data_IF_147813154955
#
_entry.id   IF_147813154955
#
_cell.length_a   1.000
_cell.length_b   1.000
_cell.length_c   1.000
_cell.angle_alpha   90.00
_cell.angle_beta   90.00
_cell.angle_gamma   90.00
#
_symmetry.space_group_name_H-M   'P 1'
#
loop_
_entity.id
_entity.type
_entity.pdbx_description
1 polymer ?
#
# COMPACT_ATOMS: atom_id res chain seq x y z
N UNK A 1 4.87 -7.29 19.03
CA UNK A 1 5.19 -6.03 18.71
C UNK A 1 6.75 -5.84 18.71
N UNK A 2 7.96 -6.72 19.46
CA UNK A 2 9.08 -5.79 19.43
C UNK A 2 10.29 -7.69 18.51
N UNK A 3 8.91 -8.95 18.49
CA UNK A 3 9.69 -10.06 17.75
C UNK A 3 8.66 -9.83 16.34
N UNK A 4 9.68 -10.38 15.60
CA UNK A 4 9.05 -11.25 13.92
C UNK A 4 7.55 -12.17 14.43
N UNK A 5 6.55 -11.61 13.95
CA UNK A 5 5.25 -12.92 13.71
C UNK A 5 5.73 -13.72 13.41
N UNK A 6 5.20 -14.73 13.53
CA UNK A 6 4.90 -16.21 12.69
C UNK A 6 3.75 -16.41 11.76
N UNK A 7 2.60 -15.49 12.17
CA UNK A 7 1.02 -16.03 11.10
C UNK A 7 1.47 -15.37 10.11
N UNK A 8 0.81 -16.01 8.74
CA UNK A 8 0.93 -15.74 7.93
C UNK A 8 0.01 -14.84 7.37
N UNK A 9 0.60 -14.02 6.41
CA UNK A 9 -0.31 -12.52 5.51
C UNK A 9 -2.15 -12.59 5.54
N UNK A 10 -2.18 -13.93 5.33
CA UNK A 10 -3.77 -14.62 4.86
C UNK A 10 -4.32 -14.51 6.33
N UNK A 11 -3.68 -14.69 7.45
CA UNK A 11 -4.70 -14.21 8.42
C UNK A 11 -4.82 -12.97 9.14
N UNK A 12 -4.19 -11.71 8.57
CA UNK A 12 -4.27 -10.50 8.62
C UNK A 12 -5.60 -10.20 8.94
N UNK A 13 -6.43 -9.12 9.86
CA UNK A 13 -7.82 -9.26 9.61
C UNK A 13 -7.82 -8.19 8.70
N UNK A 14 -7.35 -7.10 8.52
CA UNK A 14 -8.07 -6.43 7.08
C UNK A 14 -7.99 -7.09 5.49
N UNK A 15 -7.16 -8.08 5.67
CA UNK A 15 -6.65 -9.23 4.46
C UNK A 15 -8.04 -10.52 4.35
N UNK A 16 -8.44 -10.86 5.66
CA UNK A 16 -9.60 -11.94 5.72
C UNK A 16 -10.65 -10.98 5.31
N UNK A 17 -10.65 -9.64 6.25
CA UNK A 17 -12.26 -8.65 6.02
C UNK A 17 -12.29 -8.29 4.21
N UNK A 18 -11.43 -8.22 3.91
CA UNK A 18 -11.47 -7.35 2.34
C UNK A 18 -11.23 -8.66 1.31
N UNK A 19 -10.33 -9.78 1.13
CA UNK A 19 -10.34 -10.73 0.32
C UNK A 19 -10.59 -12.14 0.61
N UNK A 20 -11.49 -12.41 -0.79
CA UNK A 20 -11.83 -14.16 -0.76
C UNK A 20 -12.39 -14.62 -1.49
N UNK A 21 -11.76 -15.90 -2.13
CA UNK A 21 -11.53 -16.52 -3.45
C UNK A 21 -12.79 -16.55 -3.56
N UNK A 22 -13.25 -15.74 -4.74
CA UNK A 22 -14.84 -16.20 -5.73
C UNK A 22 -16.07 -14.88 -5.04
N UNK A 23 -15.44 -14.30 -4.28
CA UNK A 23 -16.10 -13.02 -4.18
C UNK A 23 -15.53 -11.51 -4.08
N UNK A 24 -16.29 -10.39 -4.48
CA UNK A 24 -16.06 -9.55 -4.49
C UNK A 24 -16.96 -8.64 -3.30
N UNK A 25 -15.59 -7.77 -2.76
CA UNK A 25 -15.79 -6.83 -2.06
C UNK A 25 -15.63 -5.29 -2.40
N UNK A 26 -16.59 -4.69 -2.18
CA UNK A 26 -16.65 -3.11 -2.25
C UNK A 26 -15.87 -2.18 -1.06
N UNK A 27 -15.22 -1.67 -1.76
CA UNK A 27 -14.27 -0.52 -0.80
C UNK A 27 -14.49 1.27 -1.15
N UNK A 28 -14.02 2.40 -0.61
CA UNK A 28 -14.14 3.68 -0.65
C UNK A 28 -13.24 4.39 -0.83
N UNK A 29 -12.14 4.92 -1.77
CA UNK A 29 -11.58 5.62 -1.90
C UNK A 29 -11.91 7.18 -1.04
N UNK A 30 -11.05 7.82 -0.59
CA UNK A 30 -10.86 9.17 0.26
C UNK A 30 -10.25 10.03 -0.95
N UNK A 31 -10.90 11.42 -1.32
CA UNK A 31 -11.72 11.95 -0.52
C UNK A 31 -13.54 11.34 -0.68
N UNK A 32 -14.23 10.68 0.42
CA UNK A 32 -15.67 10.74 0.18
C UNK A 32 -16.43 11.84 0.04
N UNK A 33 -16.34 12.30 -0.89
CA UNK A 33 -17.30 13.38 -0.89
C UNK A 33 -17.01 13.79 -3.11
N UNK A 34 -18.07 14.48 -3.35
CA UNK A 34 -18.17 14.33 -4.73
C UNK A 34 -17.52 16.18 -4.80
N UNK A 35 -16.82 16.41 -5.69
CA UNK A 35 -16.26 18.30 -5.80
C UNK A 35 -15.48 18.43 -7.21
N UNK A 36 -15.76 19.26 -7.18
CA UNK A 36 -15.01 19.77 -8.73
C UNK A 36 -14.11 20.25 -8.86
N UNK A 37 -12.86 20.20 -10.02
CA UNK A 37 -11.43 20.81 -9.79
C UNK A 37 -10.65 20.16 -9.38
N UNK A 38 -9.68 20.28 -8.67
CA UNK A 38 -8.25 19.36 -7.59
C UNK A 38 -8.36 19.44 -6.20
N UNK A 39 -9.56 20.28 -5.41
CA UNK A 39 -9.63 20.67 -3.80
C UNK A 39 -10.78 20.33 -3.34
N UNK A 40 -10.59 19.32 -2.67
CA UNK A 40 -11.84 19.00 -2.00
C UNK A 40 -12.00 19.21 -0.23
N UNK A 41 -13.23 19.57 -0.09
CA UNK A 41 -13.01 20.65 1.07
C UNK A 41 -13.15 19.39 2.20
N UNK A 42 -13.08 17.77 2.50
CA UNK A 42 -12.37 17.64 3.52
C UNK A 42 -13.52 17.51 4.53
N UNK A 43 -14.27 18.40 4.44
CA UNK A 43 -15.66 18.04 5.41
C UNK A 43 -16.35 16.34 6.00
N UNK A 44 -16.24 16.10 7.57
CA UNK A 44 -17.19 15.60 7.74
C UNK A 44 -16.82 14.09 7.44
N UNK A 45 -15.35 13.80 7.19
CA UNK A 45 -15.25 12.60 6.48
C UNK A 45 -15.04 11.49 7.14
N UNK A 46 -14.47 11.91 8.93
CA UNK A 46 -14.86 10.44 9.85
C UNK A 46 -16.10 10.30 10.04
N UNK A 47 -17.00 10.86 9.86
CA UNK A 47 -18.57 10.71 10.30
C UNK A 47 -18.88 9.99 8.50
N UNK A 48 -18.21 9.84 7.58
CA UNK A 48 -18.56 9.14 6.65
C UNK A 48 -17.49 7.90 6.67
N UNK A 49 -16.45 7.65 6.94
CA UNK A 49 -15.86 6.57 7.48
C UNK A 49 -16.11 5.38 8.30
N UNK A 50 -17.14 5.95 9.20
CA UNK A 50 -17.67 5.35 10.09
C UNK A 50 -19.09 5.34 9.61
N UNK A 51 -19.93 5.53 9.10
CA UNK A 51 -20.77 5.34 8.25
C UNK A 51 -20.63 4.51 7.23
N UNK A 52 -19.53 4.50 6.32
CA UNK A 52 -19.24 3.02 5.48
C UNK A 52 -19.10 1.71 6.29
N UNK A 53 -17.85 2.17 7.09
CA UNK A 53 -17.82 1.27 8.20
C UNK A 53 -19.15 0.33 8.33
N UNK A 54 -20.29 0.98 9.23
CA UNK A 54 -21.37 0.56 9.28
C UNK A 54 -22.52 -0.02 8.22
N UNK A 55 -22.12 0.49 7.13
CA UNK A 55 -23.02 -0.24 5.46
C UNK A 55 -21.67 -1.60 5.13
N UNK A 56 -21.19 -1.56 5.73
CA UNK A 56 -20.19 -3.30 5.25
C UNK A 56 -19.13 -3.10 4.22
N UNK A 57 -18.87 -1.98 3.78
CA UNK A 57 -17.40 -1.52 2.91
C UNK A 57 -16.26 -1.97 4.12
N UNK A 58 -15.92 -2.81 2.55
CA UNK A 58 -14.31 -3.66 2.78
C UNK A 58 -13.00 -2.42 3.72
N UNK A 59 -13.16 -1.67 2.83
CA UNK A 59 -11.68 -0.83 2.68
C UNK A 59 -12.20 0.62 2.24
N UNK A 60 -11.30 0.97 2.98
CA UNK A 60 -10.99 2.86 3.09
C UNK A 60 -9.43 3.37 2.40
N UNK A 61 -9.76 3.68 1.27
CA UNK A 61 -8.38 3.37 0.37
C UNK A 61 -7.38 5.22 0.66
N UNK A 62 -6.45 5.43 0.44
CA UNK A 62 -5.30 6.09 0.52
C UNK A 62 -4.44 6.66 -0.42
N UNK A 63 -4.14 7.75 -1.18
CA UNK A 63 -3.52 8.00 -2.13
C UNK A 63 -1.83 8.70 -1.25
N UNK A 64 -1.06 8.64 -1.89
CA UNK A 64 0.37 9.37 -1.75
C UNK A 64 0.97 10.10 -2.72
N UNK A 65 0.37 11.50 -2.09
CA UNK A 65 0.28 12.80 -3.08
C UNK A 65 0.74 13.63 -2.25
N UNK A 66 2.02 14.01 -2.32
CA UNK A 66 2.83 15.08 -1.44
C UNK A 66 2.49 16.54 -1.66
N UNK A 67 2.93 16.94 -3.32
CA UNK A 67 3.00 17.85 -3.66
C UNK A 67 1.49 18.22 -5.12
N UNK A 68 0.85 19.64 -4.90
CA UNK A 68 -0.23 19.78 -6.06
C UNK A 68 0.64 20.23 -6.83
N UNK A 69 -0.19 19.46 -8.41
CA UNK A 69 0.33 19.57 -9.51
C UNK A 69 -0.53 20.02 -10.38
N UNK A 70 -0.42 21.18 -10.75
CA UNK A 70 -1.81 21.76 -11.87
C UNK A 70 -2.12 21.03 -13.04
N UNK A 71 -0.76 20.61 -13.43
CA UNK A 71 -0.86 19.82 -15.21
C UNK A 71 -1.66 18.47 -14.32
N UNK A 72 -1.39 18.03 -13.25
CA UNK A 72 -1.56 16.27 -13.00
C UNK A 72 -3.28 16.87 -12.82
N UNK A 73 -4.11 17.42 -11.83
CA UNK A 73 -5.10 17.91 -11.72
C UNK A 73 -6.14 17.02 -10.46
N UNK A 74 -4.87 16.88 -9.88
CA UNK A 74 -5.65 16.06 -8.37
C UNK A 74 -4.54 16.48 -7.40
N UNK A 75 -5.15 16.54 -6.13
CA UNK A 75 -4.46 16.39 -4.97
C UNK A 75 -4.03 15.11 -3.82
N UNK A 76 -5.06 14.36 -4.30
CA UNK A 76 -4.99 13.31 -3.45
C UNK A 76 -6.72 13.61 -2.32
N UNK A 77 -6.08 12.92 -1.12
CA UNK A 77 -6.85 13.10 -0.22
C UNK A 77 -6.23 14.77 0.80
N UNK A 78 -5.74 15.61 0.30
CA UNK A 78 -5.01 16.45 0.79
C UNK A 78 -3.80 16.22 2.03
N UNK A 79 -4.31 15.69 2.66
CA UNK A 79 -3.37 15.22 3.72
C UNK A 79 -2.24 14.02 3.44
N UNK A 80 -1.13 14.12 4.62
CA UNK A 80 -0.26 12.83 4.27
C UNK A 80 -0.73 11.80 4.56
N UNK A 81 -0.75 10.51 3.43
CA UNK A 81 -1.23 9.04 3.81
C UNK A 81 -1.47 8.41 5.30
N UNK A 82 -0.21 8.53 6.21
CA UNK A 82 0.36 8.26 6.97
C UNK A 82 -0.20 8.55 8.50
N UNK A 83 -0.77 10.31 8.44
CA UNK A 83 -1.26 11.01 9.35
C UNK A 83 -2.26 10.62 9.16
N UNK A 84 -3.08 10.62 8.08
CA UNK A 84 -4.91 10.62 8.02
C UNK A 84 -4.81 8.81 8.30
N UNK A 85 -4.47 7.78 7.74
CA UNK A 85 -4.28 6.68 8.31
C UNK A 85 -4.30 6.75 9.82
N UNK A 86 -3.72 7.12 10.41
CA UNK A 86 -3.45 7.16 12.06
C UNK A 86 -5.25 7.96 12.47
N UNK A 87 -5.27 8.71 11.63
CA UNK A 87 -6.27 9.89 11.92
C UNK A 87 -7.84 9.02 12.17
N UNK A 88 -7.75 7.66 11.24
CA UNK A 88 -9.54 7.55 10.23
C UNK A 88 -9.08 5.93 11.43
N UNK A 89 -7.46 4.88 11.50
CA UNK A 89 -7.91 4.31 12.39
C UNK A 89 -7.97 4.30 13.79
N UNK A 90 -8.02 5.26 14.33
CA UNK A 90 -8.54 6.01 15.75
C UNK A 90 -9.88 6.28 15.94
N UNK A 91 -10.95 6.23 14.53
CA UNK A 91 -12.05 6.43 14.48
C UNK A 91 -13.00 5.61 13.65
N UNK A 92 -12.40 4.27 13.54
CA UNK A 92 -12.79 2.75 12.58
C UNK A 92 -12.95 1.48 13.18
N UNK A 93 -13.38 0.79 13.56
CA UNK A 93 -12.66 -0.13 14.75
C UNK A 93 -12.70 -1.60 14.02
N UNK A 94 -12.94 -1.91 12.34
CA UNK A 94 -13.29 -3.03 11.74
C UNK A 94 -12.67 -2.83 10.47
N UNK A 95 -13.38 -1.78 9.18
CA UNK A 95 -13.24 -1.56 7.76
C UNK A 95 -11.76 -1.61 7.92
N UNK A 96 -10.81 -2.10 6.66
CA UNK A 96 -9.43 -2.12 6.51
C UNK A 96 -9.03 -1.08 5.77
N UNK A 97 -8.01 -0.69 6.00
CA UNK A 97 -7.29 0.54 5.79
C UNK A 97 -5.80 0.18 4.59
N UNK A 98 -6.50 0.79 3.73
CA UNK A 98 -5.42 0.28 2.21
C UNK A 98 -4.93 1.61 1.44
N UNK A 99 -3.71 1.65 0.90
CA UNK A 99 -3.48 2.53 0.31
C UNK A 99 -3.17 2.09 -1.32
N UNK A 100 -3.43 3.10 -2.18
CA UNK A 100 -3.12 2.56 -3.54
C UNK A 100 -3.12 4.16 -4.44
N UNK A 101 -1.65 4.09 -3.73
CA UNK A 101 -1.10 3.95 -3.53
C UNK A 101 0.79 4.70 -2.85
N UNK A 102 1.16 3.85 -1.65
CA UNK A 102 2.49 4.72 -1.18
C UNK A 102 3.48 4.75 -2.19
N UNK A 103 3.90 6.01 -2.69
CA UNK A 103 5.19 6.06 -3.56
C UNK A 103 6.44 5.41 -3.20
N UNK A 104 7.07 4.15 -3.43
CA UNK A 104 7.86 3.80 -2.53
C UNK A 104 9.27 4.87 -3.27
N UNK A 105 9.55 4.97 -4.02
CA UNK A 105 10.57 5.55 -4.48
C UNK A 105 10.63 7.07 -4.18
N UNK A 106 9.59 7.76 -3.50
CA UNK A 106 9.73 9.00 -2.80
C UNK A 106 9.75 8.97 -1.50
N UNK A 107 10.14 7.69 -0.55
CA UNK A 107 10.00 7.62 0.92
C UNK A 107 11.55 6.90 1.40
N UNK A 108 11.77 7.15 2.25
CA UNK A 108 13.11 5.92 2.61
C UNK A 108 12.08 5.01 3.22
N UNK A 109 12.46 3.86 2.80
CA UNK A 109 12.31 2.32 2.89
C UNK A 109 11.89 2.03 4.71
N UNK A 110 13.07 2.50 5.08
CA UNK A 110 13.00 2.42 6.93
C UNK A 110 11.22 2.89 7.34
N UNK A 111 11.83 3.96 6.95
CA UNK A 111 10.26 5.21 7.39
C UNK A 111 9.18 4.56 7.19
N UNK A 112 8.99 4.04 5.94
CA UNK A 112 7.87 3.27 5.46
C UNK A 112 7.35 2.08 6.13
N UNK A 113 8.57 1.20 6.01
CA UNK A 113 8.16 -0.09 7.14
C UNK A 113 8.08 0.34 8.67
N UNK A 114 8.35 1.03 9.09
CA UNK A 114 7.65 1.50 10.49
C UNK A 114 7.15 2.31 10.40
N UNK A 115 6.17 3.13 10.03
CA UNK A 115 4.73 3.60 9.43
C UNK A 115 4.08 2.69 9.43
N UNK A 116 3.87 1.82 8.31
CA UNK A 116 3.33 1.03 7.87
C UNK A 116 2.95 -0.53 9.39
N UNK A 117 3.93 -0.80 10.20
CA UNK A 117 4.23 -1.43 11.07
C UNK A 117 3.31 -0.96 12.03
N UNK A 118 3.71 0.44 12.59
CA UNK A 118 2.83 1.40 13.66
C UNK A 118 1.41 1.35 13.53
N UNK A 119 0.78 1.51 12.29
CA UNK A 119 -0.55 1.51 11.84
C UNK A 119 -1.04 0.53 11.94
N UNK A 120 -0.68 -0.87 11.66
CA UNK A 120 -0.88 -2.06 11.48
C UNK A 120 -1.13 -2.73 13.08
N UNK A 121 -0.13 -2.24 14.08
CA UNK A 121 -0.18 -2.40 15.39
C UNK A 121 -1.67 -1.89 16.30
N UNK A 122 -1.43 -0.20 15.39
CA UNK A 122 -2.46 0.59 16.19
C UNK A 122 -4.09 0.28 15.55
N UNK A 123 -4.16 -0.47 14.29
CA UNK A 123 -5.33 -0.65 13.89
C UNK A 123 -5.62 -1.99 14.68
N UNK A 124 -5.26 -3.15 14.43
CA UNK A 124 -5.22 -4.18 15.31
C UNK A 124 -5.31 -5.04 13.72
N UNK A 125 -4.34 -5.03 12.67
CA UNK A 125 -4.30 -5.81 11.70
C UNK A 125 -4.94 -5.60 10.65
N UNK A 126 -5.67 -4.02 10.34
CA UNK A 126 -6.38 -3.50 8.98
C UNK A 126 -5.70 -2.88 7.85
N UNK A 127 -4.06 -2.80 8.28
CA UNK A 127 -3.56 -2.35 6.95
C UNK A 127 -3.08 -2.94 5.71
N UNK A 128 -3.95 -2.61 4.18
CA UNK A 128 -3.59 -2.91 3.65
C UNK A 128 -2.51 -2.35 2.50
N UNK A 129 -1.33 -2.49 1.98
CA UNK A 129 0.05 -1.68 2.25
C UNK A 129 0.22 -1.89 0.62
N UNK A 130 -0.56 -0.79 0.02
CA UNK A 130 -0.57 -1.06 -2.11
C UNK A 130 0.38 0.06 -2.38
N UNK A 131 1.72 -0.24 -2.60
CA UNK A 131 2.87 0.09 -3.29
C UNK A 131 3.19 0.51 -4.89
N UNK A 132 3.59 2.12 -5.06
CA UNK A 132 3.98 2.11 -6.55
C UNK A 132 5.20 2.62 -6.64
N UNK A 133 5.83 2.37 -7.66
CA UNK A 133 7.02 3.00 -8.65
C UNK A 133 6.92 4.76 -8.44
N UNK A 134 5.58 5.21 -8.14
CA UNK A 134 5.00 7.05 -8.69
C UNK A 134 4.86 6.87 -9.84
N UNK A 135 4.17 8.13 -10.25
CA UNK A 135 3.79 8.57 -11.77
C UNK A 135 4.20 9.73 -11.74
N UNK A 136 4.55 10.76 -11.06
CA UNK A 136 4.08 12.86 -10.69
C UNK A 136 5.18 13.05 -11.41
N UNK A 137 5.72 13.17 -12.44
CA UNK A 137 7.17 13.77 -13.50
C UNK A 137 7.38 14.50 -12.37
N UNK A 138 6.41 15.97 -12.46
CA UNK A 138 7.63 16.85 -10.71
C UNK A 138 8.28 16.65 -9.55
N UNK A 139 7.49 15.82 -9.43
CA UNK A 139 7.87 14.56 -7.48
C UNK A 139 9.16 14.41 -7.78
N UNK A 140 9.96 14.06 -9.05
CA UNK A 140 11.34 12.98 -9.30
C UNK A 140 12.43 14.36 -8.88
N UNK A 141 12.22 15.26 -9.29
CA UNK A 141 13.39 15.87 -9.22
C UNK A 141 13.37 17.05 -8.37
N UNK A 142 11.92 16.92 -7.38
CA UNK A 142 12.08 17.05 -5.81
C UNK A 142 12.41 16.37 -4.85
N UNK A 143 11.65 15.45 -4.75
CA UNK A 143 12.45 14.00 -4.38
C UNK A 143 14.02 14.09 -4.35
N UNK A 144 14.46 13.89 -5.08
CA UNK A 144 15.52 13.77 -5.92
C UNK A 144 16.16 12.33 -6.38
N UNK A 145 14.62 11.99 -7.10
CA UNK A 145 14.77 10.63 -7.56
C UNK A 145 14.79 10.95 -9.22
N UNK A 146 15.74 9.89 -9.71
CA UNK A 146 16.39 9.04 -11.06
C UNK A 146 15.15 8.57 -11.62
N UNK A 147 14.31 9.26 -12.45
CA UNK A 147 12.96 8.69 -13.12
C UNK A 147 13.37 7.18 -14.01
N UNK A 148 14.58 6.96 -14.24
CA UNK A 148 15.00 5.84 -15.26
C UNK A 148 15.53 4.65 -14.29
N UNK A 149 16.10 5.03 -12.85
CA UNK A 149 16.40 4.65 -11.82
C UNK A 149 14.93 3.43 -11.16
N UNK A 150 13.73 4.20 -11.12
CA UNK A 150 12.56 3.98 -10.11
C UNK A 150 12.49 2.78 -9.95
N UNK A 151 12.24 1.96 -11.19
CA UNK A 151 12.12 0.12 -11.17
C UNK A 151 13.08 -0.12 -10.16
N UNK A 152 14.33 -0.09 -10.44
CA UNK A 152 15.21 -0.77 -9.35
C UNK A 152 15.05 -0.20 -8.10
N UNK A 153 15.03 0.92 -7.77
CA UNK A 153 14.53 1.54 -6.44
C UNK A 153 13.61 0.92 -5.84
N UNK A 154 12.43 0.64 -6.60
CA UNK A 154 11.22 0.18 -6.12
C UNK A 154 11.71 -1.01 -5.98
N UNK A 155 11.78 -1.95 -6.30
CA UNK A 155 12.34 -3.27 -6.54
C UNK A 155 12.84 -3.40 -4.87
N UNK A 156 14.03 -2.63 -4.72
CA UNK A 156 14.81 -2.12 -3.60
C UNK A 156 14.01 -2.16 -1.95
N UNK A 157 13.38 -0.38 -2.41
CA UNK A 157 12.55 -0.52 -1.16
C UNK A 157 11.86 -1.37 -0.80
N UNK A 158 10.99 -2.41 -2.02
CA UNK A 158 9.88 -3.38 -1.48
C UNK A 158 10.53 -4.19 -0.59
N UNK A 159 11.78 -4.98 -0.96
CA UNK A 159 12.09 -5.90 -0.59
C UNK A 159 12.99 -5.40 1.29
N UNK A 160 13.42 -4.01 1.08
CA UNK A 160 13.86 -3.49 2.48
C UNK A 160 12.81 -3.70 3.55
N UNK A 161 11.58 -3.56 2.64
CA UNK A 161 10.31 -3.21 4.03
C UNK A 161 10.12 -4.36 3.93
N UNK A 162 10.03 -5.74 3.57
CA UNK A 162 9.51 -6.81 3.95
C UNK A 162 10.57 -7.60 4.69
N UNK A 163 11.68 -7.42 4.63
CA UNK A 163 13.02 -7.54 5.03
C UNK A 163 12.62 -7.54 6.87
N UNK A 164 12.44 -5.78 6.96
CA UNK A 164 12.60 -5.31 7.90
C UNK A 164 11.16 -5.75 8.61
N UNK A 165 10.45 -5.78 8.80
CA UNK A 165 8.99 -6.67 9.04
C UNK A 165 9.55 -8.33 9.72
N UNK A 166 10.58 -8.78 8.58
CA UNK A 166 10.43 -10.57 8.95
C UNK A 166 11.64 -11.10 9.50
N UNK A 167 12.35 -9.93 10.17
CA UNK A 167 13.73 -10.26 10.50
C UNK A 167 13.71 -9.74 11.77
N UNK A 168 14.86 -9.99 12.66
CA UNK A 168 14.97 -9.53 13.85
C UNK A 168 16.45 -9.47 14.28
N UNK A 169 16.81 -8.22 14.53
CA UNK A 169 18.62 -7.72 14.31
C UNK A 169 19.55 -8.29 13.09
N UNK A 170 19.21 -8.66 11.75
CA UNK A 170 19.64 -9.15 10.40
C UNK A 170 20.16 -7.76 10.00
N UNK A 171 21.26 -7.86 8.92
CA UNK A 171 21.75 -7.10 8.37
C UNK A 171 20.66 -6.55 6.86
N UNK A 172 19.96 -5.46 6.53
CA UNK A 172 19.70 -4.67 5.47
C UNK A 172 20.08 -3.69 4.77
N UNK A 173 21.06 -4.02 3.70
CA UNK A 173 21.40 -3.11 2.82
C UNK A 173 20.50 -3.05 1.44
N UNK A 174 20.55 -1.71 0.75
CA UNK A 174 20.02 -1.24 -0.49
C UNK A 174 21.25 -0.50 -0.60
N UNK A 175 20.98 0.36 -2.39
CA UNK A 175 21.80 1.67 -2.81
C UNK A 175 21.30 2.83 -1.93
N UNK A 176 20.54 2.95 -1.10
CA UNK A 176 19.73 4.46 -0.43
C UNK A 176 20.89 4.27 1.11
N UNK A 177 21.02 3.11 1.68
CA UNK A 177 21.78 3.11 3.05
C UNK A 177 21.76 1.37 3.79
N UNK A 178 21.96 1.68 5.02
CA UNK A 178 21.90 0.00 5.39
C UNK A 178 21.29 0.17 7.06
N UNK A 179 21.32 -0.81 7.30
CA UNK A 179 20.76 -1.28 8.83
C UNK A 179 21.70 -2.28 9.37
N UNK A 180 22.40 -2.01 10.34
CA UNK A 180 23.42 -3.03 11.36
C UNK A 180 23.36 -2.64 12.84
N UNK A 181 23.29 -3.76 13.70
CA UNK A 181 23.33 -3.42 14.81
C UNK A 181 22.06 -3.01 15.54
N UNK A 182 20.89 -2.66 14.87
CA UNK A 182 19.60 -2.18 14.77
C UNK A 182 18.69 -2.70 14.54
N UNK A 183 17.38 -2.73 14.99
CA UNK A 183 16.20 -3.49 14.65
C UNK A 183 15.00 -2.72 14.48
N UNK A 184 13.98 -2.84 13.63
CA UNK A 184 12.26 -2.32 13.20
C UNK A 184 11.56 -2.47 14.31
N UNK A 185 11.35 -1.65 14.76
CA UNK A 185 10.06 -1.84 15.76
C UNK A 185 9.06 -0.68 15.38
N UNK A 186 7.62 -0.80 15.61
CA UNK A 186 7.50 -1.88 15.92
C UNK A 186 7.43 -3.35 14.81
N UNK A 187 6.76 -4.54 14.92
CA UNK A 187 6.89 -5.78 14.01
C UNK A 187 5.56 -5.64 13.49
N UNK A 188 4.89 -5.90 12.61
CA UNK A 188 3.53 -6.04 12.12
C UNK A 188 3.13 -7.01 12.83
N UNK A 189 1.58 -6.81 12.94
CA UNK A 189 0.63 -8.24 13.31
C UNK A 189 0.88 -9.71 13.11
N UNK A 190 0.91 -9.57 11.73
CA UNK A 190 1.49 -10.69 11.23
C UNK A 190 2.96 -11.16 10.51
N UNK A 191 3.34 -11.86 9.59
CA UNK A 191 4.92 -11.96 9.60
C UNK A 191 5.17 -11.17 8.79
N UNK A 192 4.13 -10.04 8.10
CA UNK A 192 4.71 -8.96 7.24
C UNK A 192 3.52 -8.34 7.00
N UNK A 193 3.13 -7.10 6.32
CA UNK A 193 2.10 -6.46 6.00
C UNK A 193 1.82 -6.67 5.09
N UNK A 194 0.33 -7.19 4.63
CA UNK A 194 -0.69 -7.32 3.23
C UNK A 194 0.02 -6.48 1.80
N UNK A 195 1.27 -6.62 1.04
CA UNK A 195 2.12 -5.94 0.30
C UNK A 195 1.25 -5.83 -1.15
N UNK A 196 0.43 -4.98 -1.73
CA UNK A 196 0.07 -4.87 -3.09
C UNK A 196 1.00 -4.15 -3.71
N UNK A 197 1.37 -4.46 -5.05
CA UNK A 197 1.56 -3.97 -6.29
C UNK A 197 0.67 -3.07 -6.80
N UNK A 198 0.97 -1.50 -7.22
CA UNK A 198 -0.15 -0.52 -7.97
C UNK A 198 0.51 -0.74 -9.71
N UNK A 199 -0.31 -1.17 -10.79
CA UNK A 199 -0.06 -1.14 -11.95
C UNK A 199 1.24 -2.21 -11.94
N UNK A 200 2.67 -1.69 -13.04
CA UNK A 200 3.53 -2.51 -13.06
C UNK A 200 4.33 -2.18 -11.82
N UNK A 201 4.34 -0.78 -11.84
CA UNK A 201 5.45 -0.35 -11.01
C UNK A 201 6.90 -0.40 -11.65
N UNK A 202 7.25 -0.12 -13.36
CA UNK A 202 7.61 -1.00 -13.64
C UNK A 202 8.58 -2.45 -13.23
N UNK A 203 7.84 -3.33 -13.21
CA UNK A 203 8.30 -4.24 -12.73
C UNK A 203 7.44 -5.50 -14.03
N UNK A 204 8.16 -6.65 -14.61
CA UNK A 204 7.98 -7.67 -14.70
C UNK A 204 6.30 -8.19 -14.45
N UNK A 205 5.42 -8.65 -15.04
CA UNK A 205 4.28 -9.61 -14.51
C UNK A 205 4.56 -10.74 -13.14
N UNK A 206 5.67 -11.57 -13.87
CA UNK A 206 6.22 -12.66 -13.08
C UNK A 206 7.04 -12.17 -11.66
N UNK A 207 7.69 -11.27 -12.26
CA UNK A 207 7.80 -10.27 -10.90
C UNK A 207 7.37 -10.38 -10.00
N UNK A 208 5.88 -9.38 -10.25
CA UNK A 208 4.31 -8.98 -9.33
C UNK A 208 4.32 -10.14 -8.76
N UNK A 209 4.27 -11.35 -9.36
CA UNK A 209 3.36 -12.87 -9.11
C UNK A 209 3.82 -13.12 -8.31
N UNK A 210 5.08 -13.12 -8.28
CA UNK A 210 6.08 -13.78 -7.08
C UNK A 210 6.18 -13.31 -5.78
N UNK A 211 6.50 -11.61 -5.70
CA UNK A 211 6.83 -10.83 -4.87
C UNK A 211 6.01 -10.72 -4.39
N UNK A 212 4.68 -9.96 -4.91
CA UNK A 212 3.44 -9.65 -3.76
C UNK A 212 3.04 -10.29 -3.31
N UNK A 213 1.45 -9.88 -2.52
CA UNK A 213 0.39 -10.30 -2.17
C UNK A 213 -0.83 -10.63 -2.96
N UNK A 214 -0.80 -9.39 -4.27
CA UNK A 214 -1.86 -9.39 -5.00
C UNK A 214 -1.53 -7.82 -5.60
N UNK A 215 -2.38 -8.01 -6.64
CA UNK A 215 -2.48 -6.59 -7.62
C UNK A 215 -3.22 -5.64 -7.70
N UNK A 216 -2.97 -4.73 -7.85
CA UNK A 216 -3.50 -2.86 -7.75
C UNK A 216 -3.84 -2.87 -9.46
N UNK A 217 -4.74 -3.00 -9.75
CA UNK A 217 -4.87 -2.09 -11.29
C UNK A 217 -5.60 -0.78 -11.66
N UNK A 218 -5.70 -0.51 -12.96
CA UNK A 218 -6.41 0.64 -13.00
C UNK A 218 -7.48 0.27 -13.46
N UNK A 219 -8.69 1.26 -13.46
CA UNK A 219 -10.16 0.78 -13.99
C UNK A 219 -10.16 1.12 -15.68
N UNK A 220 -10.95 -0.81 -15.98
CA UNK A 220 -10.69 -0.77 -17.35
C UNK A 220 -12.41 -1.32 -17.80
N UNK A 221 -12.06 -1.45 -19.00
CA UNK A 221 -14.05 -2.31 -19.30
C UNK A 221 -13.59 -3.72 -18.95
N UNK A 222 -14.76 -4.27 -18.44
CA UNK A 222 -14.60 -5.83 -17.70
C UNK A 222 -13.93 -6.85 -18.58
N UNK A 223 -14.49 -6.91 -20.10
CA UNK A 223 -14.16 -7.59 -21.00
C UNK A 223 -12.28 -7.33 -20.79
N UNK A 224 -11.61 -6.72 -20.88
CA UNK A 224 -10.18 -5.91 -20.83
C UNK A 224 -9.56 -6.63 -19.36
N UNK A 225 -10.26 -6.13 -18.47
CA UNK A 225 -9.89 -6.91 -16.83
C UNK A 225 -10.00 -7.81 -16.50
N UNK A 226 -10.91 -8.67 -17.41
CA UNK A 226 -11.02 -10.46 -16.97
C UNK A 226 -9.53 -10.88 -17.67
N UNK A 227 -9.09 -10.07 -18.78
CA UNK A 227 -7.94 -10.83 -19.65
C UNK A 227 -6.74 -10.83 -18.91
N UNK A 228 -6.72 -9.35 -18.28
CA UNK A 228 -5.34 -8.69 -17.49
C UNK A 228 -5.46 -9.63 -16.07
N UNK A 229 -6.68 -9.69 -15.51
CA UNK A 229 -6.78 -10.87 -14.42
C UNK A 229 -6.47 -12.34 -14.91
N UNK A 230 -7.11 -12.93 -15.58
CA UNK A 230 -6.60 -14.30 -16.13
C UNK A 230 -5.05 -14.63 -16.52
N UNK A 231 -4.03 -13.17 -17.10
CA UNK A 231 -2.73 -13.41 -17.55
C UNK A 231 -2.13 -13.40 -15.96
N UNK A 232 -2.22 -12.32 -14.87
CA UNK A 232 -1.89 -12.78 -13.93
C UNK A 232 -1.70 -13.87 -13.16
N UNK A 233 -3.00 -14.14 -13.35
CA UNK A 233 -3.45 -15.88 -12.73
C UNK A 233 -2.72 -17.00 -13.29
N UNK A 234 -2.16 -16.41 -14.75
CA UNK A 234 -1.59 -18.04 -15.24
C UNK A 234 -0.20 -17.57 -15.06
N UNK A 235 -0.01 -16.28 -14.28
CA UNK A 235 1.87 -16.23 -13.99
C UNK A 235 1.98 -16.67 -12.48
N UNK A 236 0.80 -16.48 -11.54
CA UNK A 236 0.81 -17.06 -10.19
C UNK A 236 1.29 -19.06 -10.27
N UNK A 237 0.28 -19.80 -10.99
CA UNK A 237 0.15 -21.16 -11.31
C UNK A 237 1.65 -21.30 -11.78
N UNK A 238 2.36 -20.30 -12.79
CA UNK A 238 4.01 -20.90 -13.14
C UNK A 238 4.63 -20.56 -12.17
N UNK A 239 4.72 -19.93 -10.84
CA UNK A 239 5.64 -19.65 -10.56
C UNK A 239 5.25 -20.79 -8.86
N UNK A 240 4.08 -21.80 -8.54
CA UNK A 240 3.93 -22.30 -7.55
C UNK A 240 4.20 -23.58 -8.48
N UNK A 241 4.56 -23.94 -9.50
CA UNK A 241 5.22 -25.35 -9.71
C UNK A 241 6.24 -25.05 -10.08
N UNK A 242 7.55 -24.14 -9.75
CA UNK A 242 8.70 -23.92 -10.07
C UNK A 242 9.32 -24.35 -8.23
#
# INVERSE_FOLDING_TARGET
MYQPSTIPYQEHRGFKRTFRQGHLSLGLFFPLEAFEGDTPSMLDQVALAKRAEALGFSALWFRDVPLRDPSFGDVGQVFDPWVYLGYMAAHTTEIALGTASIALTLRNPLHTAKAAASIDQLSGGRLLLGVASGDRPVEFPAFSIDPEKRGETFQENFNVIRQAHRTHFEPIRWSGGELVGADLVPKPTTREIPLFVTGHSRQPLDWIARESHGWINYPRPPKIQRLIVEDWRQEIVKETLK
#
